data_IF_926529640377
#
_entry.id   IF_926529640377
#
_cell.length_a   1.000
_cell.length_b   1.000
_cell.length_c   1.000
_cell.angle_alpha   90.00
_cell.angle_beta   90.00
_cell.angle_gamma   90.00
#
_symmetry.space_group_name_H-M   'P 1'
#
loop_
_entity.id
_entity.type
_entity.pdbx_description
1 polymer ?
#
# COMPACT_ATOMS: atom_id res chain seq x y z
N UNK A 1 4.37 -13.24 22.13
CA UNK A 1 2.69 -12.73 22.38
C UNK A 1 2.70 -11.08 21.85
N UNK A 2 3.06 -10.19 22.89
CA UNK A 2 3.10 -8.84 22.69
C UNK A 2 3.15 -8.51 21.87
N UNK A 3 4.83 -8.65 21.30
CA UNK A 3 5.48 -8.14 20.05
C UNK A 3 4.34 -8.19 18.85
N UNK A 4 4.20 -9.52 18.47
CA UNK A 4 2.77 -9.43 17.70
C UNK A 4 1.90 -8.77 17.92
N UNK A 5 1.16 -9.01 18.94
CA UNK A 5 0.11 -8.39 18.90
C UNK A 5 -0.14 -6.47 18.40
N UNK A 6 1.26 -6.18 19.22
CA UNK A 6 1.44 -5.10 19.26
C UNK A 6 1.73 -4.46 17.69
N UNK A 7 2.54 -5.64 16.59
CA UNK A 7 2.85 -5.07 15.62
C UNK A 7 1.42 -5.14 14.75
N UNK A 8 0.40 -6.45 14.81
CA UNK A 8 -0.81 -6.26 13.71
C UNK A 8 -1.61 -5.33 13.94
N UNK A 9 -1.81 -5.09 15.15
CA UNK A 9 -2.56 -3.95 15.73
C UNK A 9 -2.44 -2.29 15.30
N UNK A 10 -0.96 -2.08 15.28
CA UNK A 10 -0.18 -0.79 15.04
C UNK A 10 -0.15 -1.05 13.36
N UNK A 11 -0.07 -2.04 12.56
CA UNK A 11 0.60 -2.01 11.03
C UNK A 11 -1.07 -2.28 10.81
N UNK A 12 -2.22 -2.72 11.00
CA UNK A 12 -3.36 -2.73 10.40
C UNK A 12 -4.40 -1.56 10.71
N UNK A 13 -4.08 -1.09 11.54
CA UNK A 13 -5.09 0.11 11.64
C UNK A 13 -4.85 1.19 10.84
N UNK A 14 -3.81 1.83 10.82
CA UNK A 14 -3.52 2.78 10.01
C UNK A 14 -3.57 2.67 8.17
N UNK A 15 -2.72 1.44 7.77
CA UNK A 15 -2.93 1.12 6.51
C UNK A 15 -4.33 1.02 6.15
N UNK A 16 -4.84 0.25 6.65
CA UNK A 16 -6.23 -0.21 6.43
C UNK A 16 -7.21 0.92 6.34
N UNK A 17 -7.32 2.17 7.10
CA UNK A 17 -7.93 2.98 7.10
C UNK A 17 -7.25 4.14 6.22
N UNK A 18 -6.13 4.58 5.74
CA UNK A 18 -5.75 5.32 4.65
C UNK A 18 -6.26 4.43 3.46
N UNK A 19 -5.90 3.12 3.11
CA UNK A 19 -6.57 2.24 2.28
C UNK A 19 -7.98 2.61 1.53
N UNK A 20 -8.68 2.47 2.65
CA UNK A 20 -10.28 2.76 2.38
C UNK A 20 -10.65 4.88 2.03
N UNK A 21 -9.64 5.34 2.80
CA UNK A 21 -9.90 6.64 2.36
C UNK A 21 -9.05 6.99 0.78
N UNK A 22 -8.45 6.67 0.45
CA UNK A 22 -7.47 6.43 -1.08
C UNK A 22 -8.91 5.99 -2.07
N UNK A 23 -9.56 4.53 -1.41
CA UNK A 23 -10.21 3.76 -2.80
C UNK A 23 -11.51 5.11 -2.25
N UNK A 24 -12.43 5.72 -1.41
CA UNK A 24 -13.49 6.24 -1.98
C UNK A 24 -12.73 7.58 -2.81
N UNK A 25 -11.68 8.52 -2.57
CA UNK A 25 -10.68 9.20 -3.13
C UNK A 25 -10.78 8.83 -4.66
N UNK A 26 -10.34 8.23 -4.90
CA UNK A 26 -9.97 7.91 -6.45
C UNK A 26 -11.35 7.14 -7.44
N UNK A 27 -12.20 6.68 -6.52
CA UNK A 27 -13.48 6.13 -6.91
C UNK A 27 -14.51 7.45 -7.16
N UNK A 28 -14.66 8.65 -6.46
CA UNK A 28 -15.38 9.55 -6.47
C UNK A 28 -14.94 11.04 -7.44
N UNK A 29 -13.15 10.64 -7.15
CA UNK A 29 -12.71 12.14 -8.04
C UNK A 29 -13.09 11.82 -9.50
N UNK A 30 -13.80 10.85 -10.38
CA UNK A 30 -14.69 11.05 -11.64
C UNK A 30 -16.23 10.21 -11.11
N UNK A 31 -16.94 10.99 -11.04
CA UNK A 31 -18.72 10.56 -11.52
C UNK A 31 -18.92 9.60 -11.89
N UNK A 32 -18.11 9.53 -13.38
CA UNK A 32 -18.60 8.76 -14.35
C UNK A 32 -17.76 7.03 -13.66
N UNK A 33 -16.78 6.93 -13.37
CA UNK A 33 -15.86 5.82 -12.23
C UNK A 33 -16.67 5.46 -11.55
N UNK A 34 -17.66 6.85 -10.64
CA UNK A 34 -18.13 5.74 -9.30
C UNK A 34 -19.40 5.52 -10.08
N UNK A 35 -20.04 6.14 -10.93
CA UNK A 35 -21.40 5.58 -11.38
C UNK A 35 -21.11 4.00 -12.39
N UNK A 36 -19.90 3.28 -13.03
CA UNK A 36 -19.64 2.80 -13.28
C UNK A 36 -19.29 1.43 -12.22
N UNK A 37 -18.59 1.66 -11.29
CA UNK A 37 -18.13 0.90 -10.58
C UNK A 37 -19.22 0.33 -9.68
N UNK A 38 -20.70 1.60 -9.24
CA UNK A 38 -21.90 1.10 -8.61
C UNK A 38 -22.84 0.39 -9.85
N UNK A 39 -22.85 0.52 -10.89
CA UNK A 39 -23.67 -0.46 -11.90
C UNK A 39 -22.51 -2.06 -11.99
N UNK A 40 -21.39 -2.26 -11.92
CA UNK A 40 -20.46 -3.36 -11.88
C UNK A 40 -19.98 -3.47 -10.63
N UNK A 41 -20.46 -4.30 -9.22
CA UNK A 41 -20.11 -4.04 -8.51
C UNK A 41 -19.14 -5.25 -8.26
N UNK A 42 -19.09 -6.39 -9.11
CA UNK A 42 -18.39 -7.09 -9.09
C UNK A 42 -16.71 -6.75 -9.55
N UNK A 43 -16.28 -5.61 -9.63
CA UNK A 43 -15.63 -5.38 -9.97
C UNK A 43 -14.18 -4.45 -8.52
N UNK A 44 -15.37 -4.64 -7.30
CA UNK A 44 -14.90 -3.72 -6.14
C UNK A 44 -13.82 -4.27 -6.02
N UNK A 45 -12.99 -5.80 -6.11
CA UNK A 45 -11.90 -6.09 -5.51
C UNK A 45 -11.20 -5.74 -6.32
N UNK A 46 -10.93 -6.09 -8.04
CA UNK A 46 -10.14 -4.94 -8.58
C UNK A 46 -9.90 -3.42 -8.32
N UNK A 47 -10.83 -2.93 -7.87
CA UNK A 47 -10.88 -1.26 -7.86
C UNK A 47 -9.79 -1.78 -6.43
N UNK A 48 -9.77 -2.02 -5.34
CA UNK A 48 -9.09 -1.92 -4.56
C UNK A 48 -7.63 -2.49 -4.47
N UNK A 49 -7.46 -3.51 -5.67
CA UNK A 49 -6.18 -3.75 -6.39
C UNK A 49 -5.52 -2.53 -7.13
N UNK A 50 -6.12 -1.92 -7.83
CA UNK A 50 -5.95 -0.45 -8.51
C UNK A 50 -5.44 0.65 -7.44
N UNK A 51 -6.65 0.43 -6.60
CA UNK A 51 -6.06 1.46 -5.34
C UNK A 51 -4.52 1.22 -4.78
N UNK A 52 -4.41 -0.23 -4.69
CA UNK A 52 -2.71 -0.41 -4.18
C UNK A 52 -1.85 -0.38 -5.06
N UNK A 53 -2.21 0.12 -6.54
CA UNK A 53 -1.16 -0.23 -7.20
C UNK A 53 -0.84 1.69 -7.39
N UNK A 54 -1.62 2.38 -7.60
CA UNK A 54 -1.72 3.64 -7.80
C UNK A 54 -1.57 4.75 -6.47
N UNK A 55 -2.02 4.02 -5.12
CA UNK A 55 -1.89 5.24 -4.27
C UNK A 55 -1.73 3.95 -2.96
N UNK A 56 -0.69 3.44 -2.54
CA UNK A 56 -0.49 2.44 -1.34
C UNK A 56 -0.33 3.16 0.05
N UNK A 57 -1.26 2.08 0.99
CA UNK A 57 -0.48 3.37 2.20
C UNK A 57 0.86 3.47 2.81
N UNK A 58 1.47 2.57 1.97
CA UNK A 58 2.65 2.47 2.70
C UNK A 58 3.55 2.20 0.93
N UNK A 59 4.22 3.41 0.75
CA UNK A 59 5.59 2.95 -0.96
C UNK A 59 6.52 2.48 -0.62
N UNK A 60 7.32 2.57 0.60
CA UNK A 60 8.49 2.39 1.07
C UNK A 60 8.90 1.83 2.21
N UNK A 61 9.15 0.54 1.87
CA UNK A 61 10.37 -0.54 3.35
C UNK A 61 11.69 0.15 3.22
N UNK A 62 12.12 -0.09 4.46
CA UNK A 62 13.62 -0.25 4.80
C UNK A 62 13.93 -1.23 4.90
N UNK A 63 15.65 -1.32 4.22
CA UNK A 63 16.59 -2.60 4.30
C UNK A 63 17.60 -2.65 5.13
N UNK A 64 18.25 -2.97 5.43
CA UNK A 64 19.51 -2.82 6.14
C UNK A 64 20.56 -3.99 5.27
N UNK A 65 21.96 -3.67 4.26
CA UNK A 65 22.87 -4.31 3.78
C UNK A 65 23.53 -4.90 5.01
N UNK A 66 23.55 -6.43 5.10
CA UNK A 66 24.25 -7.36 5.62
C UNK A 66 25.34 -7.38 5.62
N UNK A 67 25.87 -6.99 4.30
CA UNK A 67 27.23 -6.77 3.65
C UNK A 67 27.41 -6.30 2.90
N UNK A 68 28.96 -6.12 2.50
CA UNK A 68 28.81 -4.96 0.85
C UNK A 68 28.71 -5.20 -0.26
N UNK A 69 27.64 -4.85 -0.72
CA UNK A 69 27.43 -5.51 -1.94
C UNK A 69 27.11 -4.08 -3.14
N UNK A 70 27.20 -4.50 -4.91
CA UNK A 70 26.69 -3.48 -5.45
C UNK A 70 25.23 -3.66 -6.02
N UNK A 71 24.36 -2.65 -6.05
CA UNK A 71 23.10 -2.93 -6.54
C UNK A 71 22.78 -1.72 -7.43
N UNK A 72 22.53 -2.07 -8.44
CA UNK A 72 22.09 -1.62 -10.14
C UNK A 72 23.60 -0.71 -10.42
N UNK A 73 24.71 -0.99 -10.11
CA UNK A 73 26.14 -0.65 -9.99
C UNK A 73 26.19 0.26 -9.25
N UNK A 74 25.64 0.53 -7.87
CA UNK A 74 25.84 1.88 -7.13
C UNK A 74 26.79 1.02 -5.68
N UNK A 75 27.87 1.07 -5.38
CA UNK A 75 28.45 -0.11 -4.02
C UNK A 75 27.05 0.29 -2.48
N UNK A 76 26.52 -0.20 -2.04
CA UNK A 76 25.94 -0.19 -0.81
C UNK A 76 27.36 -0.93 0.47
N UNK A 77 27.73 0.03 1.09
CA UNK A 77 28.35 -0.65 2.46
C UNK A 77 27.01 -1.57 3.35
N UNK A 78 28.32 -2.42 4.00
CA UNK A 78 27.06 -3.30 5.00
C UNK A 78 26.39 -2.36 6.09
N UNK A 79 25.54 -2.49 6.50
CA UNK A 79 24.69 -1.55 7.75
C UNK A 79 24.16 -0.56 7.90
N UNK A 80 23.76 -0.01 5.93
CA UNK A 80 23.51 1.04 5.70
C UNK A 80 21.85 0.34 5.13
#
# INVERSE_FOLDING_TARGET
IYDLTMFVTIASLETSAVLMGNAVHLVTADPTRAAWLGAHPEHIASTVEEVLRWDPPISINSRVASEDLVLAGVPIPRDT
#
